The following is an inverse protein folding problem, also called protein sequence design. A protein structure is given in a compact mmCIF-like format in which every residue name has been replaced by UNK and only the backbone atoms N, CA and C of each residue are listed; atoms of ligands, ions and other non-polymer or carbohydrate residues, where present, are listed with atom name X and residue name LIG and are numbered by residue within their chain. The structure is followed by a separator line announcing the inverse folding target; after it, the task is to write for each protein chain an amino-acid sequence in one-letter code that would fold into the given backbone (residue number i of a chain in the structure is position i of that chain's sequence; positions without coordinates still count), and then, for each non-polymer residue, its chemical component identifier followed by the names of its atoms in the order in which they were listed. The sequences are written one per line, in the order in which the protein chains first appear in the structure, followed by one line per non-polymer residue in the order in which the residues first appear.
data_IF_938980133995
#
_entry.id   IF_938980133995
#
_cell.length_a   1.000
_cell.length_b   1.000
_cell.length_c   1.000
_cell.angle_alpha   90.00
_cell.angle_beta   90.00
_cell.angle_gamma   90.00
#
_symmetry.space_group_name_H-M   'P 1'
#
loop_
_entity.id
_entity.type
_entity.pdbx_description
1 polymer ?
#
# COMPACT_ATOMS: atom_id res chain seq x y z
N UNK A 1 -9.18 -38.62 -45.19
CA UNK A 1 -9.82 -38.86 -43.89
C UNK A 1 -10.13 -40.07 -42.84
N UNK A 2 -9.61 -39.78 -41.98
CA UNK A 2 -9.57 -38.83 -40.62
C UNK A 2 -8.65 -39.16 -39.44
N UNK A 3 -7.97 -38.45 -38.80
CA UNK A 3 -8.65 -36.50 -38.49
C UNK A 3 -7.52 -36.13 -37.44
N UNK A 4 -6.83 -34.88 -36.80
CA UNK A 4 -6.01 -34.97 -36.07
C UNK A 4 -6.48 -34.10 -34.59
N UNK A 5 -5.70 -35.07 -33.55
CA UNK A 5 -6.26 -34.43 -31.94
C UNK A 5 -4.83 -33.78 -31.58
N UNK A 6 -4.90 -32.34 -31.98
CA UNK A 6 -3.32 -32.01 -30.44
C UNK A 6 -4.08 -31.50 -29.74
N UNK A 7 -3.19 -32.03 -28.71
CA UNK A 7 -3.91 -31.99 -26.96
C UNK A 7 -3.21 -30.55 -26.86
N UNK A 8 -3.85 -29.18 -26.93
CA UNK A 8 -3.35 -28.03 -26.58
C UNK A 8 -3.66 -27.81 -24.93
N UNK A 9 -2.49 -27.88 -24.23
CA UNK A 9 -2.39 -27.97 -22.80
C UNK A 9 -2.50 -26.37 -22.43
N UNK A 10 -3.86 -25.99 -21.83
CA UNK A 10 -4.05 -24.67 -21.56
C UNK A 10 -3.16 -24.20 -20.18
N UNK A 11 -1.85 -23.61 -19.99
CA UNK A 11 -1.37 -23.15 -18.75
C UNK A 11 -2.56 -22.20 -17.94
N UNK A 12 -3.11 -22.26 -17.17
CA UNK A 12 -3.75 -21.40 -16.48
C UNK A 12 -3.28 -20.73 -15.58
N UNK A 13 -2.56 -19.11 -16.18
CA UNK A 13 -1.80 -18.68 -15.01
C UNK A 13 -2.95 -17.92 -14.47
N UNK A 14 -3.06 -18.23 -13.09
CA UNK A 14 -3.65 -17.87 -11.77
C UNK A 14 -3.18 -16.23 -11.34
N UNK A 15 -3.62 -15.35 -12.05
CA UNK A 15 -3.18 -14.16 -11.35
C UNK A 15 -4.23 -14.10 -10.18
N UNK A 16 -2.99 -14.11 -9.09
CA UNK A 16 -3.85 -13.91 -7.51
C UNK A 16 -3.93 -12.38 -7.27
N UNK A 17 -5.24 -12.02 -7.41
CA UNK A 17 -6.39 -10.67 -7.03
C UNK A 17 -5.58 -10.74 -5.83
N UNK A 18 -4.66 -9.39 -5.64
CA UNK A 18 -4.12 -8.86 -4.28
C UNK A 18 -5.15 -7.99 -3.43
N UNK A 19 -6.43 -8.71 -3.42
CA UNK A 19 -7.41 -7.87 -2.38
C UNK A 19 -6.76 -7.12 -0.90
N UNK A 20 -6.89 -6.35 -1.00
CA UNK A 20 -6.52 -5.24 0.40
C UNK A 20 -6.88 -6.17 1.67
N UNK A 21 -5.95 -7.07 2.36
CA UNK A 21 -5.69 -7.54 3.60
C UNK A 21 -6.40 -7.25 4.51
N UNK A 22 -7.45 -6.62 4.59
CA UNK A 22 -8.21 -5.54 6.00
C UNK A 22 -8.15 -6.55 7.07
N UNK A 23 -8.63 -6.08 7.65
CA UNK A 23 -8.66 -6.35 9.36
C UNK A 23 -10.23 -6.86 9.74
N UNK A 24 -10.19 -7.85 9.61
CA UNK A 24 -11.86 -8.41 9.47
C UNK A 24 -11.83 -9.90 11.44
N UNK A 25 -12.48 -8.85 12.28
CA UNK A 25 -12.56 -9.78 13.63
C UNK A 25 -14.27 -10.57 13.91
N UNK A 26 -14.41 -10.85 12.92
CA UNK A 26 -15.88 -11.43 11.95
C UNK A 26 -15.05 -12.82 11.62
N UNK A 27 -13.95 -12.44 10.41
CA UNK A 27 -13.91 -14.25 10.57
C UNK A 27 -13.50 -15.02 11.16
N UNK A 28 -13.02 -14.71 12.17
CA UNK A 28 -12.54 -15.99 13.39
C UNK A 28 -10.94 -15.95 13.73
N UNK A 29 -10.19 -15.39 13.06
CA UNK A 29 -9.18 -15.47 13.50
C UNK A 29 -8.65 -14.20 14.84
N UNK A 30 -7.92 -14.18 15.13
CA UNK A 30 -7.92 -13.48 16.82
C UNK A 30 -6.96 -12.71 16.25
N UNK A 31 -7.15 -11.48 17.12
CA UNK A 31 -6.85 -9.86 16.49
C UNK A 31 -5.27 -9.88 16.86
N UNK A 32 -4.48 -10.40 17.98
CA UNK A 32 -2.88 -10.94 18.17
C UNK A 32 -2.49 -12.09 16.26
N UNK A 33 -3.38 -12.70 16.07
CA UNK A 33 -2.84 -12.90 14.63
C UNK A 33 -2.97 -12.47 13.51
N UNK A 34 -3.54 -11.64 13.38
CA UNK A 34 -4.21 -10.43 12.55
C UNK A 34 -3.25 -9.40 12.70
N UNK A 35 -2.95 -8.88 13.75
CA UNK A 35 -1.74 -8.16 14.41
C UNK A 35 -0.21 -8.15 13.90
N UNK A 36 -0.20 -9.53 14.22
CA UNK A 36 1.08 -10.51 13.89
C UNK A 36 1.14 -10.44 12.03
N UNK A 37 0.35 -10.62 10.74
CA UNK A 37 0.37 -10.58 9.99
C UNK A 37 0.21 -8.87 9.53
N UNK A 38 -0.11 -8.11 9.36
CA UNK A 38 0.31 -6.67 9.74
C UNK A 38 1.45 -6.00 9.68
N UNK A 39 2.25 -6.48 10.69
CA UNK A 39 3.29 -6.34 11.20
C UNK A 39 4.51 -6.44 9.84
N UNK A 40 4.09 -8.16 10.01
CA UNK A 40 5.26 -8.59 8.75
C UNK A 40 4.92 -8.17 7.51
N UNK A 41 3.74 -7.64 7.02
CA UNK A 41 3.86 -6.49 6.08
C UNK A 41 4.12 -5.48 6.00
N UNK A 42 4.42 -4.68 6.88
CA UNK A 42 5.16 -3.54 7.34
C UNK A 42 6.58 -3.72 6.39
N UNK A 43 7.29 -4.70 6.40
CA UNK A 43 8.82 -5.05 6.08
C UNK A 43 8.43 -4.49 4.80
N UNK A 44 9.80 -3.99 3.87
CA UNK A 44 10.48 -3.91 2.34
C UNK A 44 9.60 -4.91 1.69
N UNK A 45 8.71 -4.54 0.63
CA UNK A 45 8.83 -5.44 -0.47
C UNK A 45 7.03 -6.20 -0.01
N UNK A 46 6.34 -6.19 1.77
CA UNK A 46 4.83 -6.40 1.97
C UNK A 46 3.84 -5.73 1.65
N UNK A 47 2.95 -5.72 1.44
CA UNK A 47 1.27 -5.11 1.18
C UNK A 47 1.50 -3.56 1.52
N UNK A 48 1.72 -3.07 2.56
CA UNK A 48 2.05 -2.14 3.62
C UNK A 48 3.72 -1.34 3.30
N UNK A 49 4.49 -1.84 2.54
CA UNK A 49 6.26 -1.47 2.69
C UNK A 49 5.89 0.32 2.58
N UNK A 50 5.27 0.88 2.18
CA UNK A 50 5.00 2.19 1.82
C UNK A 50 4.75 3.18 2.91
N UNK A 51 4.33 2.27 4.26
CA UNK A 51 3.05 3.11 5.25
C UNK A 51 4.38 3.99 6.41
N UNK A 52 4.08 5.12 6.78
CA UNK A 52 4.74 6.03 7.74
C UNK A 52 4.79 5.48 8.93
N UNK A 53 6.04 6.27 9.63
CA UNK A 53 6.44 5.73 11.17
C UNK A 53 5.38 6.10 11.93
N UNK A 54 4.57 7.06 11.75
CA UNK A 54 3.95 7.35 12.40
C UNK A 54 2.38 6.85 11.80
N UNK A 55 2.00 6.27 10.79
CA UNK A 55 0.78 5.69 10.57
C UNK A 55 1.20 3.94 11.13
N UNK A 56 2.56 3.57 11.07
CA UNK A 56 2.66 2.35 11.97
C UNK A 56 2.63 2.47 13.56
N UNK A 57 2.82 3.67 14.08
CA UNK A 57 2.76 3.60 15.96
C UNK A 57 0.89 3.94 15.64
N UNK A 58 0.57 4.40 14.90
CA UNK A 58 -0.83 4.82 15.22
C UNK A 58 -1.86 3.44 15.09
N UNK A 59 -1.42 2.40 13.79
CA UNK A 59 -1.94 1.16 13.56
C UNK A 59 -2.00 0.29 15.01
N UNK A 60 -0.40 0.16 15.52
CA UNK A 60 0.20 -0.57 16.37
C UNK A 60 -0.95 0.17 17.87
N UNK A 61 -1.05 1.09 18.22
CA UNK A 61 -2.17 1.77 19.38
C UNK A 61 -3.62 1.21 19.07
N UNK A 62 -4.07 1.52 17.47
CA UNK A 62 -4.97 0.92 17.48
C UNK A 62 -5.51 -0.60 17.66
N UNK A 63 -4.45 -1.34 17.54
CA UNK A 63 -4.97 -3.03 17.60
C UNK A 63 -4.77 -3.16 19.03
N UNK A 64 -3.40 -2.08 20.25
CA UNK A 64 -3.79 -1.88 21.60
C UNK A 64 -5.18 -1.94 22.65
N UNK A 65 -5.74 -0.96 21.42
CA UNK A 65 -7.35 -0.53 21.93
C UNK A 65 -8.20 -1.94 21.53
N UNK A 66 -8.18 -1.99 20.72
CA UNK A 66 -8.93 -3.25 20.16
C UNK A 66 -8.72 -4.68 21.06
N UNK A 67 -7.48 -4.74 21.33
CA UNK A 67 -7.06 -5.80 22.53
C UNK A 67 -7.67 -5.73 23.74
N UNK A 68 -8.28 -4.46 23.96
CA UNK A 68 -9.24 -4.06 25.77
C UNK A 68 -10.22 -4.36 25.26
N UNK A 69 -11.48 -4.34 24.16
CA UNK A 69 -12.23 -4.59 23.85
C UNK A 69 -13.02 -5.91 23.58
N UNK A 70 -12.01 -7.09 22.87
CA UNK A 70 -12.37 -8.64 22.76
C UNK A 70 -11.92 -8.82 23.93
N UNK A 71 -12.54 -10.21 23.95
CA UNK A 71 -12.14 -10.90 24.79
C UNK A 71 -10.77 -11.72 25.10
N UNK A 72 -10.67 -12.77 25.78
CA UNK A 72 -9.54 -12.99 26.57
C UNK A 72 -8.52 -13.89 25.24
N UNK A 73 -9.74 -14.84 24.38
CA UNK A 73 -9.63 -14.99 22.90
C UNK A 73 -9.08 -14.20 22.10
N UNK A 74 -8.95 -13.07 22.45
CA UNK A 74 -9.04 -12.02 20.97
C UNK A 74 -9.72 -11.90 20.20
N UNK A 75 -11.01 -12.43 20.25
CA UNK A 75 -12.67 -12.65 19.32
C UNK A 75 -13.47 -11.07 19.66
N UNK A 76 -14.01 -11.08 18.86
CA UNK A 76 -15.48 -10.51 19.22
C UNK A 76 -17.25 -10.60 19.23
N UNK A 77 -16.74 -12.46 20.28
CA UNK A 77 -17.78 -12.89 20.47
C UNK A 77 -18.41 -12.45 22.00
N UNK A 78 -19.98 -12.28 21.65
CA UNK A 78 -20.60 -11.90 22.90
C UNK A 78 -20.33 -10.08 23.67
N UNK A 79 -19.60 -9.62 22.83
CA UNK A 79 -19.35 -8.20 23.38
C UNK A 79 -21.03 -7.16 23.65
N UNK A 80 -21.39 -6.58 24.05
CA UNK A 80 -22.44 -5.28 24.96
C UNK A 80 -22.55 -4.83 23.17
N UNK A 81 -23.84 -4.08 23.12
CA UNK A 81 -23.67 -3.31 21.77
C UNK A 81 -23.37 -2.24 22.18
N UNK A 82 -22.60 -1.49 22.83
CA UNK A 82 -21.83 -0.07 22.62
C UNK A 82 -20.48 -0.44 22.33
N UNK A 83 -20.20 -1.48 23.61
CA UNK A 83 -18.66 -2.07 22.94
C UNK A 83 -18.02 -2.76 21.28
N UNK A 84 -19.29 -3.28 21.11
CA UNK A 84 -19.11 -3.92 19.38
C UNK A 84 -19.48 -2.87 18.66
N UNK A 85 -19.93 -1.65 18.86
CA UNK A 85 -19.47 -0.06 17.87
C UNK A 85 -18.78 0.55 18.17
N UNK A 86 -17.96 0.39 19.31
CA UNK A 86 -16.29 0.92 19.64
C UNK A 86 -15.19 0.36 19.03
N UNK A 87 -15.60 -1.05 18.73
CA UNK A 87 -14.69 -1.83 18.52
C UNK A 87 -14.69 -2.04 16.44
N UNK A 88 -15.90 -1.78 16.62
CA UNK A 88 -16.10 -1.43 14.66
C UNK A 88 -15.30 0.20 14.02
N UNK A 89 -15.41 0.77 15.32
CA UNK A 89 -15.31 1.80 14.28
C UNK A 89 -13.17 2.55 14.67
N UNK A 90 -12.57 1.31 15.91
CA UNK A 90 -11.58 1.39 15.96
C UNK A 90 -10.86 0.52 14.50
N UNK A 91 -11.74 -0.74 14.15
CA UNK A 91 -11.90 -1.45 13.34
C UNK A 91 -11.59 -0.61 11.49
N UNK A 92 -12.33 0.16 11.24
CA UNK A 92 -12.87 1.07 10.36
C UNK A 92 -11.57 1.98 10.15
N UNK A 93 -11.09 2.79 11.63
CA UNK A 93 -9.93 3.51 11.82
C UNK A 93 -8.66 2.59 10.92
N UNK A 94 -8.66 1.64 11.49
CA UNK A 94 -7.47 1.13 11.26
C UNK A 94 -7.85 0.64 9.77
N UNK A 95 -8.37 -0.23 9.15
CA UNK A 95 -8.73 -0.70 7.90
C UNK A 95 -8.39 0.70 7.15
N UNK A 96 -8.84 1.77 7.34
CA UNK A 96 -8.85 3.16 6.81
C UNK A 96 -7.35 3.28 6.28
N UNK A 97 -6.40 2.99 7.54
CA UNK A 97 -4.72 3.35 7.41
C UNK A 97 -4.47 2.40 6.63
N UNK A 98 -4.53 1.33 6.84
CA UNK A 98 -4.14 0.35 6.37
C UNK A 98 -4.15 0.21 4.91
N UNK A 99 -5.69 0.72 3.75
CA UNK A 99 -5.87 0.63 3.00
C UNK A 99 -5.17 1.58 2.41
N UNK A 100 -4.99 3.17 3.33
CA UNK A 100 -3.95 4.07 2.09
C UNK A 100 -2.12 3.43 1.59
N UNK A 101 -1.49 3.03 2.84
CA UNK A 101 -0.73 2.04 2.86
C UNK A 101 -0.32 0.90 1.93
N UNK A 102 -1.28 0.58 1.56
CA UNK A 102 -1.80 -0.71 0.45
C UNK A 102 -2.01 0.14 -0.95
N UNK A 103 -2.72 1.40 -1.08
CA UNK A 103 -2.46 1.64 -2.17
C UNK A 103 -1.22 2.43 -2.68
N UNK A 104 -0.46 3.28 -1.67
CA UNK A 104 0.47 4.02 -1.73
C UNK A 104 1.79 3.22 -2.31
N UNK A 105 1.64 1.73 -1.45
CA UNK A 105 2.75 0.38 -1.63
C UNK A 105 2.32 0.07 -3.28
N UNK A 106 1.51 -0.02 -3.75
CA UNK A 106 1.37 -0.97 -4.90
C UNK A 106 2.15 -1.12 -6.54
N UNK A 107 3.04 -1.54 -7.20
CA UNK A 107 3.92 -1.48 -7.94
C UNK A 107 3.37 -1.34 -9.02
N UNK A 108 3.29 0.60 -9.94
CA UNK A 108 3.02 0.86 -11.05
C UNK A 108 4.46 0.42 -12.39
N UNK A 109 4.45 -0.93 -12.85
CA UNK A 109 5.27 -1.18 -14.01
C UNK A 109 5.05 -0.19 -15.18
N UNK A 110 5.88 0.41 -16.01
CA UNK A 110 5.86 0.93 -17.09
C UNK A 110 6.89 0.92 -18.16
N UNK A 111 6.29 0.45 -19.33
CA UNK A 111 7.97 0.26 -20.21
C UNK A 111 8.02 1.57 -20.73
N UNK A 112 9.62 2.30 -20.62
CA UNK A 112 9.72 3.36 -20.79
C UNK A 112 11.21 3.95 -21.95
N UNK A 113 11.39 4.73 -22.69
CA UNK A 113 12.80 4.94 -22.99
C UNK A 113 13.18 5.54 -22.48
N UNK A 114 14.77 5.16 -21.96
CA UNK A 114 15.46 6.32 -21.23
C UNK A 114 16.43 7.10 -22.62
N UNK A 115 16.53 8.65 -22.19
CA UNK A 115 17.14 9.22 -22.72
C UNK A 115 18.32 9.08 -23.37
N UNK A 116 18.73 9.31 -24.46
CA UNK A 116 19.57 8.48 -24.80
C UNK A 116 20.01 7.35 -25.72
N UNK A 117 18.57 6.96 -25.26
CA UNK A 117 18.50 5.02 -25.87
C UNK A 117 17.25 5.05 -26.73
N UNK A 118 17.12 4.76 -27.54
CA UNK A 118 16.17 4.22 -28.34
C UNK A 118 15.25 2.26 -28.14
N UNK A 119 16.22 1.65 -27.01
CA UNK A 119 15.57 0.43 -26.23
C UNK A 119 14.73 1.06 -25.10
N UNK A 120 13.26 0.24 -25.25
CA UNK A 120 12.54 0.24 -24.01
C UNK A 120 12.96 -0.94 -22.73
N UNK A 121 12.62 -0.51 -21.89
CA UNK A 121 12.96 -1.33 -20.54
C UNK A 121 11.52 -1.14 -19.61
N UNK A 122 11.61 -2.11 -19.15
CA UNK A 122 10.36 -2.15 -18.27
C UNK A 122 10.86 -1.44 -16.26
N UNK A 123 10.67 -0.40 -16.41
CA UNK A 123 10.45 0.47 -14.89
C UNK A 123 9.24 0.14 -14.13
N UNK A 124 9.71 -0.81 -12.84
CA UNK A 124 8.47 -0.72 -11.93
C UNK A 124 8.81 0.18 -10.56
N UNK A 125 8.05 0.95 -9.86
CA UNK A 125 8.32 1.78 -9.12
C UNK A 125 6.38 1.95 -7.83
N UNK A 126 6.90 2.18 -6.76
CA UNK A 126 5.68 1.73 -6.06
C UNK A 126 4.96 3.28 -6.19
N UNK A 127 3.74 3.63 -6.21
CA UNK A 127 2.56 4.74 -6.08
C UNK A 127 3.15 5.62 -4.94
N UNK A 128 3.88 5.86 -3.93
CA UNK A 128 4.41 6.82 -3.11
C UNK A 128 5.87 7.39 -4.04
N UNK A 129 6.54 6.54 -4.24
CA UNK A 129 7.44 6.75 -5.01
C UNK A 129 7.43 7.52 -5.96
N UNK A 130 6.64 7.38 -7.04
CA UNK A 130 6.04 7.78 -7.96
C UNK A 130 5.88 8.93 -7.34
N UNK A 131 4.90 9.21 -6.59
CA UNK A 131 4.88 10.55 -6.16
C UNK A 131 5.81 11.52 -5.93
N UNK A 132 6.95 10.95 -5.02
CA UNK A 132 8.51 11.60 -4.42
C UNK A 132 9.03 12.02 -5.45
N UNK A 133 9.05 10.99 -6.44
CA UNK A 133 10.12 11.42 -7.61
C UNK A 133 9.28 12.77 -8.46
N UNK A 134 8.13 12.29 -8.61
CA UNK A 134 7.22 13.87 -9.31
C UNK A 134 7.36 15.24 -8.77
N UNK A 135 6.93 15.64 -6.82
CA UNK A 135 7.51 16.05 -6.10
C UNK A 135 8.77 16.74 -6.15
N UNK A 136 9.38 15.95 -5.70
CA UNK A 136 11.16 16.13 -5.62
C UNK A 136 11.32 17.01 -7.16
N UNK A 137 10.84 16.42 -8.34
CA UNK A 137 11.22 16.97 -9.03
C UNK A 137 10.93 18.57 -9.66
N UNK A 138 9.30 18.92 -9.02
CA UNK A 138 8.64 20.21 -8.90
C UNK A 138 9.49 21.18 -7.88
N UNK A 139 9.69 20.87 -6.83
CA UNK A 139 10.66 21.43 -5.69
C UNK A 139 11.95 21.94 -6.46
N UNK A 140 12.50 20.95 -7.46
CA UNK A 140 13.96 21.31 -7.71
C UNK A 140 12.93 22.27 -9.07
N UNK A 141 12.79 22.32 -9.85
CA UNK A 141 12.33 23.63 -10.76
C UNK A 141 11.86 25.13 -9.92
N UNK A 142 11.32 24.69 -8.66
CA UNK A 142 10.93 26.01 -7.87
C UNK A 142 11.56 26.54 -7.56
N UNK A 143 12.89 25.80 -7.04
CA UNK A 143 14.13 26.08 -6.15
C UNK A 143 15.08 27.24 -6.66
N UNK A 144 15.24 26.86 -8.37
CA UNK A 144 15.26 27.04 -9.54
C UNK A 144 15.23 28.85 -9.32
N UNK A 145 16.17 29.88 -8.91
CA UNK A 145 16.27 31.36 -9.22
C UNK A 145 15.80 31.51 -10.51
N UNK A 146 15.00 32.24 -11.52
CA UNK A 146 15.52 33.05 -12.45
C UNK A 146 16.49 33.64 -12.21
N UNK A 147 17.44 33.82 -13.50
CA UNK A 147 18.70 34.74 -13.45
C UNK A 147 17.94 36.26 -12.92
N UNK A 148 19.01 37.13 -12.46
CA UNK A 148 18.58 38.59 -12.61
C UNK A 148 18.80 39.18 -14.13
N UNK A 149 17.93 39.85 -14.64
CA UNK A 149 18.23 40.07 -16.05
C UNK A 149 19.85 41.21 -15.83
N UNK A 150 20.60 41.51 -16.86
CA UNK A 150 21.94 41.93 -16.91
C UNK A 150 21.39 43.20 -16.53
N UNK A 151 21.77 43.80 -16.35
CA UNK A 151 21.44 45.80 -16.15
C UNK A 151 22.18 46.11 -17.50
N UNK A 152 22.15 46.17 -18.71
CA UNK A 152 22.71 47.03 -19.40
C UNK A 152 22.94 48.65 -19.64
N UNK A 153 22.23 49.14 -18.38
CA UNK A 153 22.37 50.73 -17.94
C UNK A 153 24.13 51.30 -17.93
N UNK A 154 25.27 50.89 -18.91
CA UNK A 154 26.03 50.93 -18.81
C UNK A 154 27.19 51.62 -19.77
N UNK A 155 26.32 52.19 -20.54
CA UNK A 155 27.11 53.05 -21.65
C UNK A 155 26.69 54.28 -22.06
#
# INVERSE_FOLDING_TARGET
MLAVALAAALLSTTVADAQASGIDLANGETLQAQQARVQKEFAAGGEYAEIGPEQQRVALELFRRMGRLVDADGRAVALAPERKVELFNLQEELNTILQQAAEDSRLVCRRERHVGSNMPVNTCATVAERRRLREGGQEMFRSIRPAQPINDQAR
#
